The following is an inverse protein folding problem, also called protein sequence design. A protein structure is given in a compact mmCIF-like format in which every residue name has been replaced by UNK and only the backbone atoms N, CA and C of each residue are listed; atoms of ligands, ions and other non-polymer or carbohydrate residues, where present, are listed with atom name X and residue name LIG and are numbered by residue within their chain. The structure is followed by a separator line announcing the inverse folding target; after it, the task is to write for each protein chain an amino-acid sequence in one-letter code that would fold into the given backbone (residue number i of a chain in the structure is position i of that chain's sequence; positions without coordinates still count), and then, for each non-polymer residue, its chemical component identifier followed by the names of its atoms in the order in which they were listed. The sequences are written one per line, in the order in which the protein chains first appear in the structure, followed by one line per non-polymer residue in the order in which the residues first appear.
data_IF_912740680425
#
_entry.id   IF_912740680425
#
_cell.length_a   1.000
_cell.length_b   1.000
_cell.length_c   1.000
_cell.angle_alpha   90.00
_cell.angle_beta   90.00
_cell.angle_gamma   90.00
#
_symmetry.space_group_name_H-M   'P 1'
#
loop_
_entity.id
_entity.type
_entity.pdbx_description
1 polymer ?
#
# COMPACT_ATOMS: atom_id res chain seq x y z
N UNK A 1 5.71 -10.41 6.35
CA UNK A 1 5.74 -9.00 6.98
C UNK A 1 3.81 -8.75 7.35
N UNK A 2 3.68 -7.74 8.19
CA UNK A 2 2.81 -7.47 8.36
C UNK A 2 2.10 -6.55 7.47
N UNK A 3 0.52 -6.75 7.16
CA UNK A 3 0.01 -6.20 5.68
C UNK A 3 -0.08 -4.70 6.04
N UNK A 4 -0.03 -4.05 7.35
CA UNK A 4 -0.24 -2.54 7.66
C UNK A 4 1.25 -2.06 6.96
N UNK A 5 2.18 -2.56 7.47
CA UNK A 5 3.56 -2.01 6.74
C UNK A 5 3.85 -2.65 5.89
N UNK A 6 3.39 -3.43 4.93
CA UNK A 6 3.00 -3.75 3.72
C UNK A 6 2.61 -2.31 2.81
N UNK A 7 1.50 -2.25 3.15
CA UNK A 7 0.75 -0.92 2.68
C UNK A 7 1.92 0.78 2.45
N UNK A 8 1.96 0.47 4.16
CA UNK A 8 2.77 1.65 4.36
C UNK A 8 3.94 2.39 3.32
N UNK A 9 4.85 0.69 2.96
CA UNK A 9 6.16 0.38 1.88
C UNK A 9 5.21 0.64 0.57
N UNK A 10 4.27 0.58 0.03
CA UNK A 10 3.41 0.69 -1.05
C UNK A 10 3.52 2.21 -1.41
N UNK A 11 2.51 2.90 -0.34
CA UNK A 11 2.40 3.74 -0.37
C UNK A 11 3.76 5.01 -0.05
N UNK A 12 4.49 4.94 0.48
CA UNK A 12 5.54 5.35 0.39
C UNK A 12 6.39 5.61 -0.70
N UNK A 13 6.66 4.17 -1.62
CA UNK A 13 7.06 4.36 -2.54
C UNK A 13 6.84 5.21 -3.63
N UNK A 14 5.18 5.13 -3.77
CA UNK A 14 4.30 5.61 -4.87
C UNK A 14 4.45 7.25 -4.54
N UNK A 15 4.59 7.80 -3.31
CA UNK A 15 4.62 9.11 -2.75
C UNK A 15 6.11 9.74 -3.51
N UNK A 16 7.22 8.58 -3.10
CA UNK A 16 8.97 9.24 -3.27
C UNK A 16 8.68 9.80 -5.19
N UNK A 17 7.84 8.64 -5.25
CA UNK A 17 7.80 8.64 -7.07
C UNK A 17 6.45 9.35 -7.55
N UNK A 18 6.26 10.06 -7.41
CA UNK A 18 5.02 11.22 -7.73
C UNK A 18 5.55 11.98 -8.37
N UNK A 19 5.14 11.79 -10.22
CA UNK A 19 5.42 12.17 -10.91
C UNK A 19 7.11 11.90 -11.57
N UNK A 20 7.36 10.78 -11.58
CA UNK A 20 8.93 10.13 -11.87
C UNK A 20 8.14 9.40 -13.27
N UNK A 21 8.36 9.65 -14.30
CA UNK A 21 8.06 8.54 -15.03
C UNK A 21 8.84 7.58 -15.77
N UNK A 22 10.00 7.38 -14.81
CA UNK A 22 11.01 6.51 -14.81
C UNK A 22 10.31 5.16 -13.65
N UNK A 23 9.61 5.54 -12.50
CA UNK A 23 9.31 4.72 -11.90
C UNK A 23 8.62 3.09 -12.46
N UNK A 24 9.88 2.21 -12.03
CA UNK A 24 8.94 1.07 -12.50
C UNK A 24 8.13 0.27 -11.26
N UNK A 25 6.84 -0.59 -11.23
CA UNK A 25 6.28 -0.83 -10.76
C UNK A 25 7.04 -2.54 -9.89
N UNK A 26 8.19 -2.59 -10.40
CA UNK A 26 9.00 -3.84 -9.85
C UNK A 26 9.37 -3.63 -8.99
N UNK A 27 9.61 -2.28 -8.60
CA UNK A 27 10.50 -1.40 -6.95
C UNK A 27 9.04 -2.04 -5.86
N UNK A 28 8.19 -2.09 -5.96
CA UNK A 28 6.78 -2.46 -5.68
C UNK A 28 6.46 -3.42 -5.79
N UNK A 29 7.20 -4.62 -6.16
CA UNK A 29 6.38 -5.92 -6.52
C UNK A 29 6.37 -6.78 -5.15
N UNK A 30 5.75 -7.82 -5.45
CA UNK A 30 5.29 -9.24 -4.85
C UNK A 30 6.76 -9.79 -4.17
N UNK A 31 7.46 -9.66 -5.11
CA UNK A 31 8.98 -10.09 -4.87
C UNK A 31 9.69 -9.23 -3.86
N UNK A 32 9.86 -7.99 -3.88
CA UNK A 32 10.50 -7.37 -3.65
C UNK A 32 9.83 -6.39 -1.85
N UNK A 33 8.56 -6.89 -1.92
CA UNK A 33 7.97 -6.88 -0.86
C UNK A 33 8.08 -8.14 0.19
N UNK A 34 8.49 -9.32 -0.40
CA UNK A 34 8.75 -10.34 0.37
C UNK A 34 7.39 -11.12 0.36
N UNK A 35 6.08 -10.82 -0.05
CA UNK A 35 4.65 -11.59 0.06
C UNK A 35 4.37 -12.53 -1.52
N UNK A 36 3.33 -13.41 -1.46
CA UNK A 36 2.59 -14.09 -2.41
C UNK A 36 2.47 -12.86 -3.42
N UNK A 37 2.04 -13.15 -4.65
CA UNK A 37 1.81 -12.36 -5.70
C UNK A 37 -0.04 -12.06 -5.17
N UNK A 38 -0.58 -13.09 -5.23
CA UNK A 38 -2.11 -12.83 -4.53
C UNK A 38 -2.24 -12.12 -2.96
N UNK A 39 -1.11 -12.40 -2.40
CA UNK A 39 -1.56 -11.26 -1.55
C UNK A 39 -1.12 -9.87 -1.79
N UNK A 40 -0.48 -9.26 -2.50
CA UNK A 40 0.09 -8.51 -3.12
C UNK A 40 -1.08 -8.04 -4.18
N UNK A 41 -1.36 -8.67 -4.79
CA UNK A 41 -2.35 -8.26 -5.96
C UNK A 41 -3.45 -7.83 -5.29
N UNK A 42 -4.02 -8.58 -4.28
CA UNK A 42 -5.03 -7.96 -3.10
C UNK A 42 -5.57 -6.47 -2.27
N UNK A 43 -4.08 -6.35 -1.84
CA UNK A 43 -3.85 -5.46 -1.20
C UNK A 43 -3.38 -4.37 -2.26
N UNK A 44 -2.82 -3.93 -3.58
CA UNK A 44 -3.42 -3.29 -4.19
C UNK A 44 -4.86 -2.82 -4.42
N UNK A 45 -5.36 -4.10 -4.74
CA UNK A 45 -7.01 -3.56 -4.93
C UNK A 45 -7.85 -3.31 -4.28
N UNK A 46 -7.12 -3.56 -2.97
CA UNK A 46 -7.83 -2.96 -1.54
C UNK A 46 -7.37 -1.48 -1.16
N UNK A 47 -6.47 -1.20 -1.32
CA UNK A 47 -5.90 0.36 -1.74
C UNK A 47 -6.61 1.19 -3.15
N UNK A 48 -6.85 0.59 -3.70
CA UNK A 48 -7.29 1.58 -5.06
C UNK A 48 -9.04 1.11 -4.71
N UNK A 49 -9.68 0.33 -4.40
CA UNK A 49 -11.06 0.38 -4.08
C UNK A 49 -11.22 1.13 -2.89
N UNK A 50 -10.05 1.31 -2.28
CA UNK A 50 -10.58 2.63 -0.43
C UNK A 50 -9.77 3.98 -1.19
N UNK A 51 -9.79 3.86 -2.19
CA UNK A 51 -9.28 5.30 -3.25
C UNK A 51 -8.00 6.29 -2.54
N UNK A 52 -6.96 5.13 -2.14
CA UNK A 52 -5.51 5.82 -1.31
C UNK A 52 -4.95 5.64 -2.82
N UNK A 53 -4.58 4.71 -3.86
CA UNK A 53 -3.92 4.26 -4.97
C UNK A 53 -5.15 5.34 -6.29
N UNK A 54 -4.77 5.26 -7.68
CA UNK A 54 -5.12 5.02 -8.65
C UNK A 54 -4.63 4.59 -9.62
N UNK A 55 -5.08 4.38 -10.92
CA UNK A 55 -3.84 3.80 -11.74
C UNK A 55 -3.58 2.38 -12.21
N UNK A 56 -4.55 2.00 -11.58
CA UNK A 56 -4.65 0.83 -11.65
C UNK A 56 -6.53 0.23 -12.07
N UNK A 57 -6.95 -1.06 -12.56
CA UNK A 57 -8.16 -1.70 -12.71
C UNK A 57 -8.01 -3.23 -12.48
N UNK A 58 -9.63 -3.06 -11.80
CA UNK A 58 -9.42 -4.80 -11.26
C UNK A 58 -11.43 -5.01 -11.48
N UNK A 59 -10.82 -6.55 -12.56
CA UNK A 59 -12.07 -6.73 -12.21
C UNK A 59 -12.54 -8.05 -11.40
N UNK A 60 -13.47 -8.51 -11.55
CA UNK A 60 -14.11 -10.30 -11.31
C UNK A 60 -14.94 -10.39 -11.84
N UNK A 61 -14.91 -11.67 -12.60
CA UNK A 61 -15.28 -12.94 -13.66
C UNK A 61 -16.15 -13.79 -12.44
N UNK A 62 -17.41 -13.82 -12.82
CA UNK A 62 -18.62 -14.74 -12.31
C UNK A 62 -18.24 -15.76 -11.73
N UNK A 63 -16.92 -16.82 -12.25
CA UNK A 63 -16.60 -17.97 -11.72
C UNK A 63 -15.39 -17.84 -10.53
N UNK A 64 -14.49 -16.43 -10.71
CA UNK A 64 -13.70 -16.15 -9.74
C UNK A 64 -14.38 -16.06 -8.03
N UNK A 65 -13.46 -16.27 -7.18
CA UNK A 65 -13.64 -16.16 -5.92
C UNK A 65 -13.49 -14.58 -5.63
N UNK A 66 -12.22 -14.37 -6.17
CA UNK A 66 -11.50 -12.29 -6.14
C UNK A 66 -11.74 -11.49 -6.79
N UNK A 67 -11.37 -10.62 -6.78
CA UNK A 67 -10.83 -9.51 -8.32
C UNK A 67 -9.62 -9.87 -8.54
N UNK A 68 -8.77 -9.14 -10.12
CA UNK A 68 -7.81 -9.54 -10.37
C UNK A 68 -7.58 -8.27 -11.32
N UNK A 69 -6.14 -8.11 -11.24
CA UNK A 69 -5.36 -6.65 -11.08
C UNK A 69 -5.66 -6.60 -13.04
N UNK A 70 -6.03 -6.18 -13.61
CA UNK A 70 -5.93 -5.75 -15.12
C UNK A 70 -4.40 -5.57 -15.70
N UNK A 71 -3.59 -5.53 -15.98
CA UNK A 71 -2.41 -5.59 -16.53
C UNK A 71 -2.40 -4.68 -17.79
N UNK A 72 -1.62 -3.53 -18.19
CA UNK A 72 -0.68 -3.01 -17.43
C UNK A 72 -1.12 -2.05 -16.37
N UNK A 73 -0.48 -2.17 -15.00
CA UNK A 73 -0.84 -0.75 -14.34
C UNK A 73 0.41 0.25 -14.02
N UNK A 74 -0.28 1.21 -14.02
CA UNK A 74 0.06 2.55 -13.62
C UNK A 74 0.02 3.36 -12.35
N UNK A 75 0.49 2.41 -11.11
CA UNK A 75 -0.43 3.54 -9.48
C UNK A 75 0.38 4.25 -9.11
N UNK A 76 -0.81 5.45 -8.67
CA UNK A 76 -0.02 6.51 -8.10
C UNK A 76 -1.29 6.37 -6.87
N UNK A 77 -0.64 7.42 -6.00
CA UNK A 77 -0.67 7.98 -4.46
C UNK A 77 -1.61 8.87 -4.94
N UNK A 78 -2.98 9.20 -4.08
CA UNK A 78 -3.60 9.90 -3.94
C UNK A 78 -3.93 11.04 -2.85
N UNK A 79 -4.62 12.04 -3.03
CA UNK A 79 -4.54 12.76 -1.95
C UNK A 79 -5.17 12.01 -0.18
N UNK A 80 -5.79 11.34 -0.62
CA UNK A 80 -6.18 10.60 0.40
C UNK A 80 -5.00 9.23 1.07
N UNK A 81 -4.57 8.82 -0.03
CA UNK A 81 -3.16 8.18 0.24
C UNK A 81 -2.06 8.81 1.23
N UNK A 82 -1.54 9.99 0.44
CA UNK A 82 -0.79 10.78 1.46
C UNK A 82 -1.53 11.62 2.68
N UNK A 83 -3.12 11.46 3.12
CA UNK A 83 -3.78 11.46 4.46
C UNK A 83 -3.30 10.50 5.09
N UNK A 84 -3.13 9.30 4.65
CA UNK A 84 -3.16 8.05 5.32
C UNK A 84 -1.79 7.86 5.66
N UNK A 85 -0.84 8.31 4.66
CA UNK A 85 0.80 8.37 5.29
C UNK A 85 1.28 9.72 6.54
N UNK A 86 0.13 10.57 6.37
CA UNK A 86 0.33 11.71 7.30
C UNK A 86 -0.32 11.20 8.78
N UNK A 87 -1.32 10.98 8.52
CA UNK A 87 -2.27 10.63 9.80
C UNK A 87 -2.30 9.09 10.22
N UNK A 88 -1.81 8.23 9.54
CA UNK A 88 -0.58 6.92 10.24
C UNK A 88 1.41 7.60 10.33
N UNK A 89 0.74 8.59 11.03
CA UNK A 89 1.57 8.51 12.11
C UNK A 89 1.31 7.19 13.72
N UNK A 90 0.81 5.81 12.69
CA UNK A 90 0.81 4.57 13.47
C UNK A 90 2.20 4.64 14.47
N UNK A 91 3.60 4.98 13.81
CA UNK A 91 4.57 5.05 14.79
C UNK A 91 4.94 6.22 15.31
N UNK A 92 4.38 7.20 15.08
CA UNK A 92 4.34 8.46 16.13
C UNK A 92 3.27 7.94 17.40
N UNK A 93 1.98 7.35 17.06
CA UNK A 93 1.37 6.83 18.61
C UNK A 93 1.98 5.82 18.85
N UNK A 94 2.40 4.57 18.47
CA UNK A 94 2.93 3.28 18.37
C UNK A 94 3.90 4.59 19.67
N UNK A 95 4.82 5.13 19.09
CA UNK A 95 6.25 5.77 20.07
C UNK A 95 5.43 6.24 21.36
N UNK A 96 4.63 7.11 21.34
CA UNK A 96 3.88 7.72 22.25
C UNK A 96 3.56 7.07 23.57
N UNK A 97 2.90 5.75 23.05
CA UNK A 97 2.42 4.70 24.05
C UNK A 97 3.43 3.27 24.89
N UNK A 98 4.36 3.31 24.26
CA UNK A 98 5.40 2.48 24.67
C UNK A 98 6.51 3.53 25.59
N UNK A 99 6.54 4.82 25.36
CA UNK A 99 6.99 5.62 26.04
C UNK A 99 6.60 5.63 27.71
N UNK A 100 5.08 5.93 27.62
CA UNK A 100 4.46 5.85 28.61
C UNK A 100 4.60 4.82 29.58
N UNK A 101 4.81 3.20 28.81
CA UNK A 101 5.08 2.15 29.71
C UNK A 101 6.37 2.05 30.11
N UNK A 102 7.36 2.50 29.58
CA UNK A 102 8.80 2.56 29.83
C UNK A 102 8.86 3.27 31.10
N UNK A 103 7.91 4.71 31.29
CA UNK A 103 8.38 5.50 32.63
C UNK A 103 7.57 5.26 33.90
N UNK A 104 7.00 3.80 33.39
CA UNK A 104 6.27 3.46 34.44
C UNK A 104 7.01 2.38 35.63
N UNK A 105 8.60 1.98 35.07
CA UNK A 105 8.72 0.65 35.87
C UNK A 105 10.23 1.10 36.49
#
# INVERSE_FOLDING_TARGET
MDNFKIIYKILKSLEKNMGNEEFEIESISAQQLKISYEQWEQLLIMLYDAGYITGIVASQDMEEKFKHIIEPINPSITLRGMEYLASNSFMAKAREVLKMVGDII
#
